data_IF_268551650320
#
_entry.id   IF_268551650320
#
_cell.length_a   1.000
_cell.length_b   1.000
_cell.length_c   1.000
_cell.angle_alpha   90.00
_cell.angle_beta   90.00
_cell.angle_gamma   90.00
#
_symmetry.space_group_name_H-M   'P 1'
#
loop_
_entity.id
_entity.type
_entity.pdbx_description
1 polymer ?
#
# COMPACT_ATOMS: atom_id res chain seq x y z
N UNK A 1 -34.57 -24.81 -8.64
CA UNK A 1 -33.01 -23.73 -9.00
C UNK A 1 -33.39 -22.44 -8.10
N UNK A 2 -33.01 -22.72 -6.66
CA UNK A 2 -32.82 -21.23 -5.88
C UNK A 2 -31.93 -20.60 -5.89
N UNK A 3 -32.14 -19.22 -6.44
CA UNK A 3 -30.87 -18.14 -6.74
C UNK A 3 -30.84 -18.19 -5.23
N UNK A 4 -29.65 -18.54 -4.48
CA UNK A 4 -28.91 -18.01 -3.42
C UNK A 4 -28.34 -16.23 -3.42
N UNK A 5 -28.91 -15.35 -3.93
CA UNK A 5 -28.63 -13.84 -3.25
C UNK A 5 -27.29 -13.53 -2.45
N UNK A 6 -26.38 -13.61 -2.99
CA UNK A 6 -25.31 -13.49 -2.85
C UNK A 6 -25.03 -11.99 -1.26
N UNK A 7 -25.22 -12.42 -0.07
CA UNK A 7 -25.80 -11.27 1.07
C UNK A 7 -24.21 -10.10 0.67
N UNK A 8 -24.87 -9.14 0.69
CA UNK A 8 -23.24 -8.17 0.51
C UNK A 8 -22.84 -7.86 1.57
N UNK A 9 -21.93 -8.12 1.91
CA UNK A 9 -21.26 -7.81 3.38
C UNK A 9 -21.30 -6.37 3.73
N UNK A 10 -21.99 -6.39 5.35
CA UNK A 10 -22.16 -4.70 5.66
C UNK A 10 -21.02 -3.78 5.29
N UNK A 11 -20.83 -2.35 5.27
CA UNK A 11 -20.14 -1.62 4.73
C UNK A 11 -19.43 -1.53 6.51
N UNK A 12 -17.89 -1.45 6.40
CA UNK A 12 -17.24 -1.39 7.74
C UNK A 12 -16.73 0.08 7.86
N UNK A 13 -17.05 0.50 8.81
CA UNK A 13 -16.82 2.00 8.75
C UNK A 13 -15.71 1.85 9.65
N UNK A 14 -14.62 2.29 8.89
CA UNK A 14 -12.67 2.08 9.47
C UNK A 14 -12.88 3.81 9.64
N UNK A 15 -12.23 4.17 11.31
CA UNK A 15 -11.59 5.09 11.66
C UNK A 15 -10.20 5.33 10.57
N UNK A 16 -9.91 7.13 10.24
CA UNK A 16 -9.15 7.09 9.22
C UNK A 16 -7.43 6.41 10.48
N UNK A 17 -7.15 6.03 9.22
CA UNK A 17 -5.54 5.16 10.11
C UNK A 17 -4.97 6.43 10.04
N UNK A 18 -4.04 6.57 11.23
CA UNK A 18 -3.03 7.16 11.27
C UNK A 18 -1.21 7.00 11.30
N UNK A 19 -1.16 5.41 10.97
CA UNK A 19 -0.40 4.61 10.58
C UNK A 19 -0.64 3.71 9.54
N UNK A 20 -0.47 3.92 8.11
CA UNK A 20 -0.74 2.44 7.21
C UNK A 20 0.70 2.03 6.55
N UNK A 21 0.69 0.68 6.55
CA UNK A 21 1.61 0.01 6.11
C UNK A 21 1.22 -0.71 4.94
N UNK A 22 1.95 -0.52 3.69
CA UNK A 22 1.90 -1.51 2.71
C UNK A 22 2.96 -2.50 2.01
N UNK A 23 2.37 -3.60 2.54
CA UNK A 23 3.19 -5.00 2.69
C UNK A 23 2.86 -6.18 1.79
N UNK A 24 4.25 -7.06 1.41
CA UNK A 24 4.12 -7.73 0.31
C UNK A 24 4.87 -9.05 0.54
N UNK A 25 5.24 -10.06 0.74
CA UNK A 25 6.19 -10.84 0.69
C UNK A 25 7.16 -10.67 -1.28
N UNK A 26 6.12 -10.86 -2.07
CA UNK A 26 6.52 -10.46 -3.55
C UNK A 26 6.89 -9.38 -3.79
N UNK A 27 7.95 -8.95 -4.54
CA UNK A 27 8.59 -8.08 -5.15
C UNK A 27 7.82 -7.79 -6.57
N UNK A 28 7.46 -6.21 -7.01
CA UNK A 28 6.84 -6.25 -8.00
C UNK A 28 5.37 -6.29 -8.21
N UNK A 29 4.43 -6.36 -7.08
CA UNK A 29 3.33 -6.34 -6.77
C UNK A 29 2.32 -5.30 -6.99
N UNK A 30 3.25 -3.67 -6.51
CA UNK A 30 2.15 -2.50 -6.52
C UNK A 30 2.52 -2.11 -5.35
N UNK A 31 3.35 -2.41 -4.47
CA UNK A 31 2.99 -2.17 -2.92
C UNK A 31 3.51 0.24 -3.31
N UNK A 32 4.38 0.10 -3.68
CA UNK A 32 5.14 1.44 -4.16
C UNK A 32 3.61 2.20 -4.66
N UNK A 33 2.97 1.27 -5.57
CA UNK A 33 1.99 2.30 -6.36
C UNK A 33 1.34 2.69 -5.26
N UNK A 34 0.73 1.81 -4.35
CA UNK A 34 -0.64 1.75 -3.38
C UNK A 34 0.02 2.89 -2.16
N UNK A 35 0.78 2.62 -1.77
CA UNK A 35 1.86 3.63 -0.93
C UNK A 35 1.89 5.04 -1.50
N UNK A 36 2.61 5.49 -2.66
CA UNK A 36 2.28 6.64 -2.95
C UNK A 36 1.07 7.26 -3.59
N UNK A 37 -0.01 6.34 -3.78
CA UNK A 37 -1.99 6.89 -3.87
C UNK A 37 -2.00 7.09 -2.81
N UNK A 38 -2.05 6.54 -1.40
CA UNK A 38 -2.51 6.24 -0.03
C UNK A 38 -1.89 8.45 0.10
N UNK A 39 -0.50 8.37 0.07
CA UNK A 39 0.08 9.74 0.46
C UNK A 39 -0.45 10.82 0.08
N UNK A 40 -1.00 10.27 -1.38
CA UNK A 40 -1.99 11.52 -2.10
C UNK A 40 -3.10 11.91 -1.89
N UNK A 41 -3.94 10.77 -1.46
CA UNK A 41 -5.10 10.57 -0.67
C UNK A 41 -5.10 10.94 0.70
N UNK A 42 -4.13 11.29 1.57
CA UNK A 42 -3.90 12.05 2.93
C UNK A 42 -3.80 13.64 2.81
N UNK A 43 -3.05 13.97 1.29
CA UNK A 43 -2.68 15.69 1.23
C UNK A 43 -3.95 15.98 0.67
N UNK A 44 -4.69 15.25 -0.02
CA UNK A 44 -5.86 15.67 -0.47
C UNK A 44 -7.08 16.03 0.63
N UNK A 45 -6.89 15.39 2.17
CA UNK A 45 -7.39 15.60 3.03
C UNK A 45 -7.16 16.90 3.65
N UNK A 46 -6.01 17.19 3.20
CA UNK A 46 -5.27 18.45 4.13
C UNK A 46 -4.74 18.08 5.59
N UNK A 47 -4.07 16.81 5.19
CA UNK A 47 -3.43 15.75 6.38
C UNK A 47 -1.78 15.49 5.81
N UNK A 48 -0.92 16.03 6.56
CA UNK A 48 0.47 16.14 6.06
C UNK A 48 0.46 14.43 6.11
N UNK A 49 1.34 14.03 5.34
CA UNK A 49 2.27 12.80 5.64
C UNK A 49 3.70 12.64 5.29
N UNK A 50 4.08 12.06 6.03
CA UNK A 50 5.54 11.16 5.95
C UNK A 50 5.24 10.08 5.05
N UNK A 51 6.11 9.63 4.18
CA UNK A 51 6.48 8.23 3.23
C UNK A 51 7.28 7.84 4.09
N UNK A 52 7.56 6.36 4.60
CA UNK A 52 8.74 5.98 4.76
C UNK A 52 8.79 4.49 4.09
N UNK A 53 10.29 4.59 3.28
CA UNK A 53 10.35 3.72 2.30
C UNK A 53 11.35 2.85 2.74
N UNK A 54 11.31 1.55 3.06
CA UNK A 54 11.79 0.76 3.75
C UNK A 54 12.41 -0.31 2.13
N UNK A 55 13.83 -0.29 1.30
CA UNK A 55 14.09 -0.35 0.80
C UNK A 55 15.57 -0.78 0.54
N UNK A 56 16.11 -1.42 -0.64
CA UNK A 56 17.44 -1.58 -1.05
C UNK A 56 17.97 -0.53 -1.56
N UNK A 57 19.41 0.18 -1.07
CA UNK A 57 20.02 1.60 -1.46
C UNK A 57 20.18 1.49 -2.90
N UNK A 58 19.84 0.33 -3.48
CA UNK A 58 20.18 0.54 -5.49
C UNK A 58 18.70 0.66 -6.17
N UNK A 59 17.89 1.44 -5.39
CA UNK A 59 16.61 1.53 -6.04
C UNK A 59 15.93 2.90 -5.39
N UNK A 60 17.31 3.75 -4.91
CA UNK A 60 17.17 4.74 -3.95
C UNK A 60 16.99 6.10 -5.66
N UNK A 61 15.92 6.14 -6.22
CA UNK A 61 15.95 7.16 -7.23
C UNK A 61 15.63 8.58 -7.13
N UNK A 62 15.63 8.97 -5.63
CA UNK A 62 15.57 10.47 -5.51
C UNK A 62 14.46 10.41 -4.84
N UNK A 63 13.65 11.63 -3.97
CA UNK A 63 12.47 11.94 -3.44
C UNK A 63 10.72 11.27 -4.62
N UNK A 64 10.28 10.74 -4.32
CA UNK A 64 9.47 10.77 -5.45
C UNK A 64 8.52 11.84 -5.65
N UNK A 65 7.77 12.94 -4.78
CA UNK A 65 6.98 13.41 -4.59
C UNK A 65 5.79 13.66 -4.30
N UNK A 66 5.22 12.32 -3.88
CA UNK A 66 3.87 11.31 -3.77
C UNK A 66 3.55 12.33 -2.02
N UNK A 67 4.33 12.65 -1.16
CA UNK A 67 4.57 12.71 0.18
C UNK A 67 5.12 14.83 0.40
N UNK A 68 4.95 14.59 2.01
CA UNK A 68 4.95 16.28 2.13
C UNK A 68 6.56 16.12 2.60
N UNK A 69 7.18 15.01 2.86
CA UNK A 69 8.12 14.74 3.78
C UNK A 69 8.66 13.02 3.18
N UNK A 70 9.79 12.36 3.20
CA UNK A 70 10.44 10.98 2.54
C UNK A 70 11.34 10.95 3.39
N UNK A 71 11.33 9.52 3.93
CA UNK A 71 12.38 9.18 4.79
C UNK A 71 12.69 7.73 4.42
N UNK A 72 13.76 6.88 3.89
CA UNK A 72 14.56 5.78 3.19
C UNK A 72 15.45 4.93 4.60
N UNK A 73 14.90 3.79 5.04
CA UNK A 73 15.53 3.12 5.47
C UNK A 73 16.06 1.81 5.16
N UNK A 74 17.31 1.82 4.95
CA UNK A 74 17.73 0.78 3.69
C UNK A 74 17.62 -0.84 4.73
N UNK A 75 17.53 -1.59 3.27
CA UNK A 75 17.48 -2.82 4.01
C UNK A 75 18.57 -3.60 3.69
N UNK A 76 19.52 -3.14 3.72
CA UNK A 76 21.07 -3.62 4.01
C UNK A 76 21.52 -3.02 5.53
N UNK A 77 21.20 -2.32 6.20
CA UNK A 77 20.83 -1.85 7.65
C UNK A 77 20.46 -2.84 8.36
N UNK A 78 19.38 -3.45 8.05
CA UNK A 78 18.78 -5.41 8.80
C UNK A 78 19.54 -5.90 9.36
N UNK A 79 20.42 -6.28 8.40
CA UNK A 79 21.41 -7.38 8.47
C UNK A 79 22.78 -7.25 9.57
N UNK A 80 22.73 -6.03 9.60
CA UNK A 80 23.75 -5.11 10.30
C UNK A 80 23.08 -4.71 11.93
N UNK A 81 21.72 -4.69 11.98
CA UNK A 81 21.00 -4.53 13.10
C UNK A 81 21.18 -5.15 14.54
N UNK A 82 21.35 -6.51 13.80
CA UNK A 82 21.37 -7.92 14.43
C UNK A 82 22.55 -7.82 16.09
N UNK A 83 23.55 -6.91 16.06
CA UNK A 83 24.74 -6.72 16.48
C UNK A 83 24.51 -5.37 17.51
N UNK A 84 23.02 -4.65 17.28
CA UNK A 84 23.04 -3.39 18.02
C UNK A 84 22.01 -3.85 19.56
N UNK A 85 22.31 -2.90 20.54
CA UNK A 85 21.21 -2.73 21.63
C UNK A 85 20.00 -2.24 21.01
N UNK A 86 18.94 -3.46 21.17
CA UNK A 86 17.44 -2.83 20.84
C UNK A 86 17.13 -3.71 19.37
N UNK A 87 18.32 -4.39 19.09
CA UNK A 87 18.40 -5.74 18.11
C UNK A 87 18.01 -4.55 16.47
N UNK A 88 16.94 -6.17 16.02
CA UNK A 88 16.30 -5.75 14.95
C UNK A 88 15.13 -4.50 15.03
N UNK A 89 14.85 -4.00 15.81
CA UNK A 89 14.07 -2.66 16.16
C UNK A 89 15.16 -1.51 16.10
N UNK A 90 16.48 -1.36 16.18
CA UNK A 90 16.93 -0.27 15.94
C UNK A 90 17.17 0.55 14.78
N UNK A 91 16.98 -0.30 13.55
CA UNK A 91 16.99 0.06 12.36
C UNK A 91 15.90 1.12 12.38
N UNK A 92 14.85 0.96 12.48
CA UNK A 92 13.66 1.45 12.77
C UNK A 92 12.95 2.89 13.13
N UNK A 93 14.11 3.07 14.41
CA UNK A 93 14.24 4.01 14.93
C UNK A 93 13.45 5.32 14.45
N UNK A 94 14.41 6.05 12.96
CA UNK A 94 13.93 6.98 12.22
C UNK A 94 12.02 6.80 12.29
N UNK A 95 11.46 5.81 11.51
CA UNK A 95 10.10 5.43 11.47
C UNK A 95 9.13 5.50 13.31
N UNK A 96 9.64 4.92 14.42
CA UNK A 96 9.49 5.77 15.62
C UNK A 96 9.82 6.91 15.70
N UNK A 97 10.63 7.45 15.71
CA UNK A 97 10.36 8.64 15.79
C UNK A 97 8.93 9.72 15.70
N UNK A 98 8.73 9.48 13.96
CA UNK A 98 7.15 10.23 12.77
C UNK A 98 6.35 9.70 14.16
N UNK A 99 6.25 8.11 14.37
CA UNK A 99 5.18 7.98 15.80
C UNK A 99 4.56 8.42 16.46
N UNK A 100 5.93 8.53 17.38
CA UNK A 100 5.51 9.29 18.32
C UNK A 100 5.13 10.78 18.49
N UNK A 101 5.83 11.50 17.03
CA UNK A 101 5.26 12.43 16.46
C UNK A 101 3.71 12.97 16.09
N UNK A 102 2.53 11.65 15.81
CA UNK A 102 1.70 11.80 15.14
C UNK A 102 0.55 12.49 15.89
N UNK A 103 0.31 12.33 16.87
CA UNK A 103 -0.34 12.82 18.15
C UNK A 103 0.21 14.48 18.36
N UNK A 104 1.39 15.35 17.81
CA UNK A 104 1.35 16.48 17.91
C UNK A 104 1.03 17.08 16.93
N UNK A 105 1.76 16.57 15.68
CA UNK A 105 1.35 16.99 14.05
C UNK A 105 0.41 17.19 13.44
N UNK A 106 -0.66 15.94 14.22
CA UNK A 106 -1.57 15.40 13.30
C UNK A 106 -1.19 14.74 11.83
N UNK A 107 -0.10 14.30 11.74
CA UNK A 107 0.35 13.78 10.68
C UNK A 107 -0.24 12.72 10.53
N UNK A 108 -0.03 12.34 9.23
CA UNK A 108 -0.27 10.58 8.37
C UNK A 108 1.27 9.62 8.14
N UNK A 109 1.45 8.44 8.99
CA UNK A 109 2.50 7.79 7.79
C UNK A 109 2.40 6.93 7.01
N UNK A 110 3.01 7.08 5.95
CA UNK A 110 2.90 5.30 5.79
C UNK A 110 3.91 4.76 5.17
N UNK A 111 4.20 3.81 4.94
CA UNK A 111 5.30 2.97 4.94
C UNK A 111 4.93 2.04 3.70
N UNK A 112 5.87 1.74 3.43
CA UNK A 112 6.42 1.11 2.09
C UNK A 112 7.19 0.17 2.26
N UNK A 113 7.44 -0.80 2.63
CA UNK A 113 7.73 -2.05 3.13
C UNK A 113 8.64 -2.67 1.89
N UNK A 114 9.73 -2.98 1.54
CA UNK A 114 10.74 -4.03 0.79
C UNK A 114 9.97 -5.58 0.49
N UNK A 115 10.16 -5.72 -0.87
CA UNK A 115 9.73 -7.34 -0.95
C UNK A 115 10.88 -8.53 -0.12
N UNK A 116 10.07 -9.53 0.27
CA UNK A 116 10.81 -10.28 0.83
C UNK A 116 11.20 -9.84 2.20
N UNK A 117 11.03 -8.94 2.69
CA UNK A 117 10.63 -7.97 4.14
C UNK A 117 9.71 -9.01 5.03
N UNK A 118 8.50 -9.70 4.48
CA UNK A 118 7.69 -10.11 5.49
C UNK A 118 8.08 -10.11 6.85
N UNK A 119 8.44 -11.71 7.09
CA UNK A 119 9.27 -12.38 7.73
C UNK A 119 10.31 -11.65 8.73
N UNK A 120 10.88 -10.48 8.47
CA UNK A 120 11.69 -10.26 9.29
C UNK A 120 10.80 -8.90 10.13
N UNK A 121 9.47 -8.41 9.25
CA UNK A 121 8.64 -7.31 9.68
C UNK A 121 7.74 -8.19 10.88
N UNK A 122 7.14 -9.41 10.77
CA UNK A 122 6.37 -10.07 11.77
C UNK A 122 7.14 -10.29 13.24
N UNK A 123 8.92 -10.79 13.17
CA UNK A 123 9.53 -10.55 13.90
C UNK A 123 9.86 -9.51 14.77
N UNK A 124 9.82 -7.99 14.06
CA UNK A 124 9.54 -7.00 14.50
C UNK A 124 8.50 -6.44 15.42
N UNK A 125 6.85 -7.05 14.83
CA UNK A 125 6.28 -6.72 15.18
C UNK A 125 5.94 -7.59 16.14
N UNK A 126 6.33 -8.86 16.32
CA UNK A 126 6.07 -9.27 17.75
C UNK A 126 7.16 -9.08 19.01
N UNK A 127 8.03 -8.80 18.44
CA UNK A 127 9.40 -8.23 19.26
C UNK A 127 9.21 -6.71 20.44
N UNK A 128 8.31 -6.26 19.89
CA UNK A 128 7.93 -4.91 19.71
C UNK A 128 6.25 -4.44 20.31
N UNK A 129 5.82 -5.85 20.35
CA UNK A 129 4.39 -5.43 20.69
C UNK A 129 3.67 -4.61 20.12
N UNK A 130 3.91 -4.70 19.00
CA UNK A 130 3.38 -3.29 17.85
C UNK A 130 2.43 -2.56 18.28
N UNK A 131 1.21 -3.63 18.16
CA UNK A 131 -0.53 -2.85 18.47
C UNK A 131 -0.41 -2.29 19.83
N UNK A 132 -0.17 -2.76 20.40
CA UNK A 132 0.17 -2.41 22.16
C UNK A 132 0.48 -1.08 22.20
N UNK A 133 1.62 -0.59 21.70
CA UNK A 133 2.70 0.60 21.59
C UNK A 133 1.98 0.77 20.75
N UNK A 134 1.37 1.06 19.77
CA UNK A 134 0.95 1.96 19.07
C UNK A 134 -0.13 2.36 19.61
N UNK A 135 -1.69 1.30 20.68
CA UNK A 135 -2.79 1.90 21.30
C UNK A 135 -2.19 2.70 22.67
N UNK A 136 -1.02 2.42 23.12
CA UNK A 136 -0.49 3.52 23.95
C UNK A 136 -0.02 4.88 23.56
N UNK A 137 0.20 4.88 22.03
CA UNK A 137 0.44 6.62 21.77
C UNK A 137 -1.07 7.30 21.08
N UNK A 138 -2.02 6.06 20.84
CA UNK A 138 -3.57 6.70 20.73
C UNK A 138 -3.07 6.65 19.10
N UNK A 139 -2.22 5.86 18.58
CA UNK A 139 -1.89 5.64 17.03
C UNK A 139 -2.97 4.61 16.31
N UNK A 140 -3.94 5.00 15.83
CA UNK A 140 -4.27 3.83 15.00
C UNK A 140 -3.83 3.04 13.68
N UNK A 141 -2.54 1.95 13.86
CA UNK A 141 -2.44 1.36 12.91
C UNK A 141 -3.40 0.52 11.74
N UNK A 142 -3.04 0.33 10.57
CA UNK A 142 -3.52 -0.26 9.51
C UNK A 142 -2.35 -0.64 8.69
N UNK A 143 -2.15 -2.28 8.35
CA UNK A 143 -1.52 -3.13 7.29
C UNK A 143 -2.77 -3.53 6.42
N UNK A 144 -1.68 -2.80 4.99
CA UNK A 144 -2.51 -3.31 4.27
C UNK A 144 -1.19 -4.24 3.47
N UNK A 145 -1.97 -5.70 3.06
CA UNK A 145 -1.23 -6.96 2.38
C UNK A 145 -1.42 -6.91 1.07
N UNK A 146 -0.70 -6.46 0.12
CA UNK A 146 -0.68 -6.47 -1.21
C UNK A 146 -0.64 -7.87 -1.64
N UNK A 147 -1.42 -8.38 -2.80
CA UNK A 147 -1.21 -9.85 -3.25
C UNK A 147 -1.49 -9.19 -5.32
N UNK A 148 -1.18 -10.15 -6.08
CA UNK A 148 -1.53 -10.01 -7.27
C UNK A 148 -2.74 -10.95 -7.65
N UNK A 149 -2.86 -11.77 -8.94
CA UNK A 149 -3.73 -12.85 -9.04
C UNK A 149 -2.84 -14.27 -9.25
N UNK A 150 -1.24 -14.26 -8.92
CA UNK A 150 -1.03 -15.40 -8.73
C UNK A 150 -1.10 -16.07 -7.90
N UNK A 151 -1.64 -17.74 -7.97
CA UNK A 151 -1.64 -18.38 -6.91
C UNK A 151 -0.35 -18.61 -5.99
N UNK A 152 0.85 -18.19 -6.50
CA UNK A 152 1.71 -18.11 -4.91
C UNK A 152 2.16 -16.84 -4.51
N UNK A 153 1.28 -15.63 -5.00
CA UNK A 153 1.37 -14.74 -4.64
C UNK A 153 0.05 -14.40 -3.31
N UNK A 154 -0.92 -14.78 -3.80
CA UNK A 154 -1.90 -15.02 -2.78
C UNK A 154 -2.02 -16.28 -1.52
N UNK A 155 -1.28 -17.05 -1.76
CA UNK A 155 -0.90 -18.18 -0.86
C UNK A 155 0.07 -17.27 0.75
N UNK A 156 1.34 -16.54 -0.23
CA UNK A 156 1.98 -16.30 0.84
C UNK A 156 0.93 -14.42 1.48
N UNK A 157 0.45 -14.36 0.64
CA UNK A 157 -0.79 -12.92 1.28
C UNK A 157 -1.73 -13.41 2.59
N UNK A 158 -2.26 -14.66 2.33
CA UNK A 158 -3.20 -15.58 3.00
C UNK A 158 -1.88 -15.60 4.35
N UNK A 159 -0.22 -16.07 4.16
CA UNK A 159 0.06 -16.28 5.18
C UNK A 159 0.17 -15.13 6.27
N UNK A 160 0.79 -14.04 5.43
CA UNK A 160 1.02 -12.97 6.40
C UNK A 160 -0.11 -12.62 6.88
N UNK A 161 -1.08 -12.86 6.52
CA UNK A 161 -2.62 -12.25 6.59
C UNK A 161 -2.62 -12.94 8.14
N UNK A 162 -2.29 -14.10 8.03
CA UNK A 162 -2.78 -14.90 9.55
C UNK A 162 -1.19 -14.61 10.34
N UNK A 163 -0.25 -13.97 10.01
CA UNK A 163 0.61 -13.93 10.37
C UNK A 163 0.49 -12.82 11.64
N UNK A 164 -0.02 -11.86 10.68
CA UNK A 164 0.40 -10.20 11.28
C UNK A 164 -0.96 -10.52 12.74
N UNK A 165 -2.39 -11.56 12.31
CA UNK A 165 -3.46 -11.77 13.58
C UNK A 165 -2.43 -12.41 14.49
N UNK A 166 -1.40 -13.13 14.24
CA UNK A 166 -1.46 -13.94 15.52
C UNK A 166 -0.49 -12.82 16.26
N UNK A 167 0.74 -11.54 15.87
CA UNK A 167 1.80 -11.17 16.03
C UNK A 167 1.04 -9.57 16.65
N UNK A 168 0.16 -8.83 16.12
CA UNK A 168 -0.16 -8.21 16.47
C UNK A 168 -2.21 -7.96 15.82
N UNK A 169 -2.66 -8.55 16.98
CA UNK A 169 -4.17 -8.87 16.42
C UNK A 169 -5.17 -7.60 16.67
N UNK A 170 -4.45 -6.29 17.75
CA UNK A 170 -4.91 -5.38 17.74
C UNK A 170 -4.84 -4.65 17.16
N UNK A 171 -3.84 -4.81 15.50
CA UNK A 171 -3.95 -4.06 14.37
C UNK A 171 -4.78 -4.36 13.14
N UNK A 172 -5.30 -3.26 12.53
CA UNK A 172 -6.42 -3.82 11.58
C UNK A 172 -5.70 -3.84 10.29
N UNK A 173 -6.37 -4.56 9.38
CA UNK A 173 -5.80 -5.61 8.40
C UNK A 173 -6.77 -5.46 7.45
N UNK A 174 -5.92 -5.34 6.04
CA UNK A 174 -6.99 -5.09 4.87
C UNK A 174 -5.75 -5.73 3.78
N UNK A 175 -6.93 -6.24 2.96
CA UNK A 175 -6.14 -7.10 1.61
C UNK A 175 -6.48 -5.96 0.72
N UNK A 176 -5.28 -6.25 -0.15
CA UNK A 176 -5.46 -5.20 -1.34
C UNK A 176 -4.99 -6.67 -2.96
N UNK A 177 -6.11 -6.44 -3.78
CA UNK A 177 -6.05 -7.43 -4.93
C UNK A 177 -5.23 -6.63 -5.62
N UNK A 178 -3.99 -6.71 -6.50
CA UNK A 178 -3.49 -5.88 -7.21
C UNK A 178 -3.75 -6.49 -8.76
N UNK A 179 -3.71 -5.67 -9.78
CA UNK A 179 -4.55 -6.31 -11.14
C UNK A 179 -3.49 -5.98 -12.06
N UNK A 180 -1.86 -5.90 -11.55
CA UNK A 180 -0.87 -5.90 -11.99
C UNK A 180 -0.50 -7.09 -12.75
N UNK A 181 -0.93 -8.51 -12.20
CA UNK A 181 -0.87 -9.44 -12.73
C UNK A 181 -1.79 -10.13 -13.51
N UNK A 182 -2.64 -8.93 -13.85
CA UNK A 182 -4.35 -9.67 -14.76
C UNK A 182 -5.46 -9.75 -13.47
N UNK A 183 -6.19 -9.79 -13.63
CA UNK A 183 -7.69 -9.76 -12.90
C UNK A 183 -7.96 -10.50 -11.94
N UNK A 184 -8.64 -10.65 -11.28
CA UNK A 184 -8.91 -12.03 -10.07
C UNK A 184 -10.30 -12.68 -10.83
N UNK A 185 -10.87 -12.26 -12.04
CA UNK A 185 -11.54 -13.37 -12.58
C UNK A 185 -11.13 -14.50 -13.26
N UNK A 186 -11.53 -15.94 -12.80
CA UNK A 186 -10.47 -16.87 -12.75
C UNK A 186 -11.71 -17.60 -13.36
N UNK A 187 -11.57 -18.87 -14.43
CA UNK A 187 -12.55 -19.98 -14.43
C UNK A 187 -13.12 -20.60 -13.06
N UNK A 188 -13.94 -20.85 -13.24
CA UNK A 188 -14.42 -22.13 -12.12
C UNK A 188 -13.36 -23.53 -11.96
N UNK A 189 -13.05 -23.48 -11.03
CA UNK A 189 -12.04 -24.72 -10.58
C UNK A 189 -10.98 -24.82 -11.08
N UNK A 190 -10.06 -23.49 -11.25
CA UNK A 190 -9.03 -23.20 -11.41
C UNK A 190 -8.43 -23.03 -10.18
N UNK A 191 -7.10 -23.53 -10.41
CA UNK A 191 -6.09 -23.46 -9.41
C UNK A 191 -6.11 -21.96 -8.79
N UNK A 192 -6.20 -21.06 -9.55
CA UNK A 192 -6.51 -19.89 -8.97
C UNK A 192 -7.82 -19.12 -8.00
N UNK A 193 -8.67 -19.91 -9.03
CA UNK A 193 -10.21 -19.79 -8.72
C UNK A 193 -10.18 -20.15 -6.88
N UNK A 194 -9.52 -21.02 -6.65
CA UNK A 194 -9.39 -21.90 -5.43
C UNK A 194 -8.25 -21.40 -4.48
N UNK A 195 -7.07 -21.12 -5.21
CA UNK A 195 -6.40 -20.50 -4.22
C UNK A 195 -6.86 -18.76 -3.67
N UNK A 196 -7.74 -18.28 -5.11
CA UNK A 196 -8.61 -16.97 -4.35
C UNK A 196 -9.68 -17.16 -3.20
N UNK A 197 -9.90 -18.32 -3.20
CA UNK A 197 -11.43 -18.69 -2.39
C UNK A 197 -10.81 -18.97 -1.00
N UNK A 198 -9.89 -19.62 -0.53
CA UNK A 198 -8.91 -19.92 0.37
C UNK A 198 -8.21 -18.30 0.87
N UNK A 199 -7.84 -17.45 0.03
CA UNK A 199 -7.42 -16.10 0.49
C UNK A 199 -8.69 -15.29 1.25
N UNK A 200 -9.71 -15.68 0.63
CA UNK A 200 -10.81 -14.59 0.91
C UNK A 200 -11.39 -15.24 2.29
N UNK A 201 -11.52 -16.96 2.64
CA UNK A 201 -11.64 -17.88 3.61
C UNK A 201 -10.61 -17.12 4.71
N UNK A 202 -9.25 -16.75 4.78
CA UNK A 202 -8.28 -16.21 5.51
C UNK A 202 -8.15 -14.86 5.98
N UNK A 203 -8.80 -14.57 4.77
CA UNK A 203 -9.28 -12.61 5.07
C UNK A 203 -10.37 -12.06 6.16
N UNK A 204 -11.63 -13.31 5.66
CA UNK A 204 -12.37 -13.42 7.06
C UNK A 204 -13.24 -12.44 7.15
N UNK A 205 -13.50 -11.34 7.87
CA UNK A 205 -14.11 -10.10 7.49
C UNK A 205 -13.42 -8.45 7.58
N UNK A 206 -11.96 -8.89 7.28
CA UNK A 206 -11.24 -7.74 6.68
C UNK A 206 -11.42 -7.04 5.48
N UNK A 207 -11.31 -6.07 5.29
CA UNK A 207 -11.48 -5.29 4.13
C UNK A 207 -10.55 -6.02 2.57
N UNK A 208 -11.34 -5.96 1.63
CA UNK A 208 -10.79 -6.85 0.36
C UNK A 208 -11.00 -5.31 -0.70
N UNK A 209 -9.92 -5.14 -1.53
CA UNK A 209 -9.94 -3.95 -2.17
C UNK A 209 -9.22 -4.33 -3.56
N UNK A 210 -9.87 -4.41 -4.85
CA UNK A 210 -8.92 -4.61 -5.89
C UNK A 210 -8.78 -2.99 -6.22
N UNK A 211 -7.53 -3.15 -6.77
CA UNK A 211 -6.79 -1.98 -7.32
C UNK A 211 -6.91 -2.61 -8.30
N UNK A 212 -7.09 -1.68 -10.04
CA UNK A 212 -7.45 -2.32 -11.38
C UNK A 212 -5.86 -2.01 -12.15
N UNK A 213 -5.19 -2.84 -12.85
CA UNK A 213 -3.87 -2.44 -13.67
C UNK A 213 -4.63 -1.07 -14.06
N UNK A 214 -3.26 -0.41 -14.44
CA UNK A 214 -3.04 0.65 -16.13
C UNK A 214 -2.65 -0.29 -16.93
N UNK A 215 -3.45 0.46 -17.65
CA UNK A 215 -3.00 0.09 -19.44
C UNK A 215 -2.15 0.95 -19.71
N UNK A 216 -1.62 0.29 -21.27
CA UNK A 216 -0.53 0.98 -21.94
C UNK A 216 0.71 0.56 -21.18
N UNK A 217 1.01 -0.10 -19.59
CA UNK A 217 2.03 0.41 -19.20
C UNK A 217 2.15 1.74 -18.80
N UNK A 218 1.68 2.42 -18.61
CA UNK A 218 1.36 3.87 -17.97
C UNK A 218 2.03 4.37 -16.81
N UNK A 219 1.63 3.52 -15.74
CA UNK A 219 2.60 3.71 -14.89
C UNK A 219 3.67 3.12 -14.69
N UNK A 220 4.34 2.23 -15.31
CA UNK A 220 5.80 1.36 -15.54
C UNK A 220 6.51 2.91 -16.16
N UNK A 221 5.95 3.27 -17.16
CA UNK A 221 6.86 4.52 -18.72
C UNK A 221 6.92 5.99 -17.85
N UNK A 222 5.76 6.17 -16.92
CA UNK A 222 5.83 7.59 -15.59
C UNK A 222 7.02 6.95 -14.58
N UNK A 223 7.39 5.77 -14.36
CA UNK A 223 8.25 5.48 -13.30
C UNK A 223 9.61 6.01 -13.82
N UNK A 224 9.85 5.03 -14.88
CA UNK A 224 10.94 5.02 -15.37
C UNK A 224 11.57 6.44 -16.10
N UNK A 225 10.39 7.69 -16.17
CA UNK A 225 10.72 8.66 -16.57
C UNK A 225 10.79 9.68 -15.29
N UNK A 226 10.84 8.89 -13.91
CA UNK A 226 10.94 9.76 -12.55
C UNK A 226 9.88 10.84 -12.39
N UNK A 227 8.63 9.91 -12.99
CA UNK A 227 7.01 10.90 -12.60
C UNK A 227 6.25 10.20 -12.07
N UNK A 228 6.06 10.56 -10.64
CA UNK A 228 4.68 10.33 -10.18
C UNK A 228 3.95 10.51 -10.78
N UNK A 229 2.68 10.07 -10.28
CA UNK A 229 1.20 9.53 -11.10
C UNK A 229 0.30 11.26 -11.11
N UNK A 230 0.85 11.57 -9.92
CA UNK A 230 -0.31 13.01 -10.14
C UNK A 230 0.81 14.06 -10.77
N UNK A 231 1.84 14.31 -10.72
CA UNK A 231 2.99 14.65 -11.88
C UNK A 231 2.48 14.44 -13.25
N UNK A 232 2.68 13.29 -13.68
CA UNK A 232 2.52 13.17 -15.01
C UNK A 232 1.05 13.45 -15.59
N UNK A 233 -0.11 13.37 -14.78
CA UNK A 233 -1.48 13.83 -15.43
C UNK A 233 -1.45 15.16 -15.24
N UNK A 234 -0.74 16.03 -14.25
CA UNK A 234 -0.74 17.45 -14.14
C UNK A 234 0.22 18.27 -14.97
N UNK A 235 0.83 17.43 -16.03
CA UNK A 235 1.77 17.92 -16.92
C UNK A 235 1.09 18.13 -18.18
N UNK A 236 1.32 19.56 -18.80
CA UNK A 236 0.88 19.54 -20.43
C UNK A 236 1.35 18.65 -21.38
N UNK A 237 0.91 18.13 -22.16
CA UNK A 237 1.04 16.76 -22.89
C UNK A 237 2.25 17.23 -23.95
N UNK A 238 2.50 17.95 -24.42
CA UNK A 238 3.97 18.44 -25.13
C UNK A 238 4.81 18.02 -24.56
N UNK A 239 5.05 18.47 -22.70
CA UNK A 239 6.30 19.01 -22.01
C UNK A 239 6.17 17.24 -21.08
N UNK A 240 5.03 16.06 -21.12
CA UNK A 240 5.07 15.03 -20.98
C UNK A 240 5.77 14.11 -22.09
N UNK A 241 5.35 14.48 -23.52
CA UNK A 241 5.82 13.94 -24.50
C UNK A 241 7.41 13.90 -24.58
N UNK A 242 7.65 14.92 -24.39
CA UNK A 242 8.86 14.83 -24.12
C UNK A 242 9.62 14.52 -23.25
N UNK A 243 8.93 14.25 -21.78
CA UNK A 243 9.82 13.76 -21.00
C UNK A 243 9.28 12.09 -20.90
N UNK A 244 8.66 11.64 -21.48
CA UNK A 244 8.19 10.11 -21.27
C UNK A 244 9.26 9.39 -23.06
N UNK A 245 9.73 10.21 -23.66
CA UNK A 245 10.33 10.26 -24.94
C UNK A 245 9.30 9.33 -25.96
N UNK A 246 8.31 10.08 -26.24
CA UNK A 246 6.94 9.41 -26.89
C UNK A 246 6.34 10.76 -27.80
N UNK A 247 5.56 10.83 -28.66
CA UNK A 247 4.84 11.47 -29.19
C UNK A 247 3.51 11.84 -28.52
N UNK A 248 3.18 13.18 -28.86
CA UNK A 248 1.92 13.95 -27.64
C UNK A 248 0.87 13.04 -27.81
N UNK A 249 0.16 12.83 -28.85
CA UNK A 249 -0.89 11.58 -28.66
C UNK A 249 -0.85 10.71 -27.84
N UNK A 250 1.01 9.58 -27.78
CA UNK A 250 0.66 8.87 -26.82
C UNK A 250 0.10 9.77 -25.00
N UNK A 251 1.68 10.32 -25.10
CA UNK A 251 1.67 10.83 -23.95
C UNK A 251 0.21 11.68 -23.21
N UNK A 252 -0.82 11.86 -24.19
CA UNK A 252 -2.32 12.18 -23.64
C UNK A 252 -3.19 11.13 -23.34
N UNK A 253 -3.03 9.94 -24.21
CA UNK A 253 -3.54 8.37 -23.96
C UNK A 253 -2.94 8.15 -22.74
N UNK A 254 -1.60 7.71 -22.39
CA UNK A 254 -0.79 7.78 -20.83
C UNK A 254 -1.53 8.57 -20.02
N UNK A 255 -1.83 10.19 -19.67
CA UNK A 255 -2.07 10.41 -18.48
C UNK A 255 -3.47 10.41 -18.59
N UNK A 256 -4.33 9.99 -19.98
CA UNK A 256 -5.63 9.54 -19.54
C UNK A 256 -6.12 8.19 -18.77
N UNK A 257 -5.10 7.36 -19.56
CA UNK A 257 -5.20 6.16 -18.11
C UNK A 257 -4.92 6.46 -17.15
N UNK A 258 -3.94 7.05 -16.55
CA UNK A 258 -3.80 7.60 -15.18
C UNK A 258 -4.76 7.77 -14.55
N UNK A 259 -5.19 8.79 -14.91
CA UNK A 259 -6.56 9.31 -14.23
C UNK A 259 -7.51 8.44 -14.45
N UNK A 260 -8.50 7.52 -14.91
CA UNK A 260 -9.05 6.67 -14.93
C UNK A 260 -8.49 6.03 -14.06
N UNK A 261 -7.35 5.13 -13.93
CA UNK A 261 -7.07 4.53 -12.67
C UNK A 261 -6.67 5.31 -11.43
N UNK A 262 -6.45 6.53 -11.62
CA UNK A 262 -6.39 7.27 -10.36
C UNK A 262 -7.94 7.79 -9.69
N UNK A 263 -9.14 7.90 -10.44
CA UNK A 263 -10.49 8.20 -9.73
C UNK A 263 -10.92 6.54 -9.23
N UNK A 264 -10.62 5.51 -9.49
CA UNK A 264 -10.93 3.90 -9.71
C UNK A 264 -10.32 4.04 -8.02
N UNK A 265 -9.09 4.04 -7.62
CA UNK A 265 -8.05 3.73 -6.65
C UNK A 265 -8.51 4.86 -5.64
N UNK A 266 -8.91 6.00 -6.04
CA UNK A 266 -9.34 6.34 -4.82
C UNK A 266 -10.17 6.70 -4.19
N UNK A 267 -11.50 6.36 -4.52
CA UNK A 267 -12.28 6.03 -3.95
C UNK A 267 -12.27 4.93 -3.18
N UNK A 268 -11.64 3.62 -3.72
CA UNK A 268 -11.48 2.09 -2.85
C UNK A 268 -10.87 2.11 -1.93
N UNK A 269 -9.44 2.63 -1.92
CA UNK A 269 -8.39 3.19 -0.51
C UNK A 269 -9.16 4.24 0.20
N UNK A 270 -9.63 4.87 0.06
CA UNK A 270 -9.93 6.52 1.10
C UNK A 270 -10.92 5.59 1.97
N UNK A 271 -12.14 4.24 1.26
CA UNK A 271 -12.84 3.30 1.95
C UNK A 271 -12.20 2.35 3.13
N UNK A 272 -10.71 2.07 2.71
CA UNK A 272 -9.99 1.19 3.92
C UNK A 272 -9.50 2.41 4.90
N UNK A 273 -8.33 3.57 4.43
CA UNK A 273 -7.85 4.02 5.24
C UNK A 273 -8.83 5.29 6.06
N UNK A 274 -10.01 5.02 6.07
CA UNK A 274 -11.04 5.83 6.60
C UNK A 274 -10.48 7.54 6.11
N UNK A 275 -12.11 7.67 5.55
CA UNK A 275 -12.11 9.20 5.43
C UNK A 275 -12.24 9.78 6.82
N UNK A 276 -11.72 10.82 7.15
CA UNK A 276 -12.25 12.01 8.45
C UNK A 276 -13.61 12.63 7.64
N UNK A 277 -14.52 12.00 8.54
CA UNK A 277 -16.02 12.73 8.11
C UNK A 277 -15.75 13.83 8.18
N UNK A 278 -16.00 15.04 7.19
CA UNK A 278 -16.02 16.00 6.71
C UNK A 278 -15.46 16.93 5.47
N UNK A 279 -16.55 16.26 4.47
CA UNK A 279 -16.67 16.50 2.97
C UNK A 279 -17.58 16.50 2.47
N UNK A 280 -18.64 16.54 2.09
CA UNK A 280 -20.04 16.26 1.51
C UNK A 280 -19.42 16.74 0.20
N UNK A 281 -19.04 16.47 -1.00
CA UNK A 281 -19.01 16.64 -2.26
C UNK A 281 -18.06 15.45 -2.94
N UNK A 282 -18.87 15.16 -3.76
CA UNK A 282 -19.30 15.38 -5.27
C UNK A 282 -18.13 14.98 -6.13
#
# INVERSE_FOLDING_TARGET
MTSKTKASRPPVHFQPADLVEVVADGTSVGKSTVANRLCHLFRATKRPVTLVRIETGRRQTGETGAADREIYIRTEEFATAASRTGGLTGVLTPLWNEIEGIQKSGSAIVVDWAGGSSAHRLDVLAATSYDTTLAALGVRGLSMVVTTSSTESMRQAGAYLSGIEMVAPGMQRALIQSGRSGNFHFPVGSEQSEGLARLHEIAGQIPIVTIPNVAGRALETCADAGLDVAGAMMMEPNALASRLGIDPFRARACASELALWWRATGKTLAGIAGRADGDPAG
#
